data_IF_888191590776
#
_entry.id   IF_888191590776
#
_cell.length_a   1.000
_cell.length_b   1.000
_cell.length_c   1.000
_cell.angle_alpha   90.00
_cell.angle_beta   90.00
_cell.angle_gamma   90.00
#
_symmetry.space_group_name_H-M   'P 1'
#
loop_
_entity.id
_entity.type
_entity.pdbx_description
1 polymer ?
#
# COMPACT_ATOMS: atom_id res chain seq x y z
N UNK A 1 -6.48 -9.64 -1.84
CA UNK A 1 -5.67 -11.04 -1.90
C UNK A 1 -3.89 -10.91 -2.28
N UNK A 2 -3.69 -11.21 -1.33
CA UNK A 2 -2.49 -11.75 -0.99
C UNK A 2 -1.02 -12.37 -1.68
N UNK A 3 -0.27 -11.96 -2.74
CA UNK A 3 0.50 -12.59 -3.75
C UNK A 3 1.75 -12.50 -2.96
N UNK A 4 2.42 -13.15 -3.17
CA UNK A 4 4.29 -13.84 -2.31
C UNK A 4 4.79 -13.18 -3.74
N UNK A 5 5.80 -11.86 -3.63
CA UNK A 5 6.98 -11.59 -4.37
C UNK A 5 8.33 -12.50 -4.51
N UNK A 6 8.40 -11.85 -3.51
CA UNK A 6 10.04 -12.93 -2.94
C UNK A 6 9.79 -14.25 -1.78
N UNK A 7 11.04 -14.95 -1.15
CA UNK A 7 10.36 -15.76 -0.10
C UNK A 7 10.32 -14.62 1.12
N UNK A 8 10.39 -13.50 1.37
CA UNK A 8 10.48 -12.62 2.71
C UNK A 8 9.29 -11.17 2.01
N UNK A 9 8.73 -11.39 1.16
CA UNK A 9 8.32 -9.95 0.54
C UNK A 9 6.62 -10.26 0.29
N UNK A 10 6.04 -9.61 0.74
CA UNK A 10 4.31 -9.86 0.58
C UNK A 10 3.96 -8.69 -0.24
N UNK A 11 2.90 -9.44 -0.85
CA UNK A 11 2.11 -8.19 -1.41
C UNK A 11 0.47 -7.95 -1.68
N UNK A 12 -0.18 -7.18 -0.99
CA UNK A 12 -1.33 -7.71 -0.59
C UNK A 12 -1.92 -5.40 -1.50
N UNK A 13 -3.41 -6.33 -2.05
CA UNK A 13 -3.78 -5.14 -2.94
C UNK A 13 -5.19 -5.07 -2.37
N UNK A 14 -5.54 -3.42 -2.35
CA UNK A 14 -7.33 -3.23 -2.17
C UNK A 14 -7.52 -2.52 -3.15
N UNK A 15 -8.66 -2.38 -3.69
CA UNK A 15 -9.20 -1.82 -4.31
C UNK A 15 -11.07 -1.41 -3.91
N UNK A 16 -10.77 0.06 -3.69
CA UNK A 16 -12.45 0.64 -3.19
C UNK A 16 -12.94 1.65 -4.21
N UNK A 17 -14.27 1.20 -4.31
CA UNK A 17 -15.15 2.05 -5.18
C UNK A 17 -16.19 2.67 -4.55
N UNK A 18 -15.64 4.18 -3.92
CA UNK A 18 -16.86 4.79 -3.55
C UNK A 18 -17.36 5.97 -4.46
N UNK A 19 -18.74 5.99 -4.65
CA UNK A 19 -19.35 7.15 -5.29
C UNK A 19 -18.13 7.88 -6.38
N UNK A 20 -17.94 6.72 -7.46
CA UNK A 20 -17.02 6.92 -8.50
C UNK A 20 -15.94 7.46 -8.65
N UNK A 21 -15.44 7.64 -7.30
CA UNK A 21 -13.56 7.61 -6.41
C UNK A 21 -13.45 5.99 -6.96
N UNK A 22 -12.37 5.63 -7.71
CA UNK A 22 -11.93 4.39 -7.61
C UNK A 22 -10.24 4.52 -7.04
N UNK A 23 -10.32 3.82 -5.64
CA UNK A 23 -8.89 4.16 -4.93
C UNK A 23 -8.38 2.87 -5.14
N UNK A 24 -6.70 2.57 -5.80
CA UNK A 24 -6.32 1.72 -5.23
C UNK A 24 -5.18 1.54 -4.51
N UNK A 25 -5.20 0.49 -3.67
CA UNK A 25 -3.91 0.53 -2.21
C UNK A 25 -3.03 -0.44 -2.79
N UNK A 26 -1.59 -0.19 -2.96
CA UNK A 26 -0.97 -1.64 -2.84
C UNK A 26 -0.24 -1.66 -1.68
N UNK A 27 0.20 -2.52 -0.52
CA UNK A 27 1.08 -3.11 0.05
C UNK A 27 1.99 -3.45 0.15
N UNK A 28 2.94 -3.44 0.18
CA UNK A 28 4.44 -4.30 -0.18
C UNK A 28 5.29 -4.36 1.19
N UNK A 29 5.07 -5.40 1.74
CA UNK A 29 6.02 -5.63 3.08
C UNK A 29 7.04 -6.63 3.16
N UNK A 30 8.19 -6.94 4.02
CA UNK A 30 8.96 -8.00 3.95
C UNK A 30 9.71 -8.00 5.05
N UNK A 31 10.61 -8.89 5.28
CA UNK A 31 11.57 -8.94 6.25
C UNK A 31 12.71 -9.18 5.72
N UNK A 32 13.11 -7.66 6.38
CA UNK A 32 15.14 -7.68 6.10
C UNK A 32 15.79 -7.77 6.39
N UNK A 33 16.57 -8.63 5.79
CA UNK A 33 17.83 -9.81 5.40
C UNK A 33 18.45 -9.57 7.33
N UNK A 34 18.44 -8.60 7.56
CA UNK A 34 19.33 -8.41 8.94
C UNK A 34 18.34 -9.16 10.14
N UNK A 35 17.49 -9.59 10.16
CA UNK A 35 16.70 -10.29 11.07
C UNK A 35 15.59 -9.68 12.27
N UNK A 36 14.96 -8.13 12.12
CA UNK A 36 14.09 -8.09 13.01
C UNK A 36 13.03 -7.06 12.68
N UNK A 37 13.25 -6.36 11.47
CA UNK A 37 12.56 -5.18 10.98
C UNK A 37 11.72 -5.57 9.32
N UNK A 38 10.60 -5.37 9.97
CA UNK A 38 9.34 -5.36 8.87
C UNK A 38 9.42 -4.04 8.07
N UNK A 39 10.11 -4.26 6.69
CA UNK A 39 10.12 -3.14 5.98
C UNK A 39 8.67 -2.88 5.17
N UNK A 40 8.07 -1.78 5.53
CA UNK A 40 6.75 -1.47 4.53
C UNK A 40 7.11 -0.59 3.41
N UNK A 41 6.03 -0.81 2.57
CA UNK A 41 6.04 0.58 1.08
C UNK A 41 4.13 0.23 0.92
N UNK A 42 4.15 1.36 1.22
CA UNK A 42 2.50 1.47 0.57
C UNK A 42 2.57 2.53 -0.85
N UNK A 43 1.49 1.97 -1.80
CA UNK A 43 1.58 3.10 -2.67
C UNK A 43 -0.31 3.13 -2.85
N UNK A 44 -0.60 4.29 -2.99
CA UNK A 44 -2.01 4.70 -3.18
C UNK A 44 -1.78 5.25 -4.57
N UNK A 45 -3.02 4.64 -5.87
CA UNK A 45 -3.42 5.41 -6.67
C UNK A 45 -5.05 5.73 -6.84
N UNK A 46 -4.93 6.81 -7.20
CA UNK A 46 -6.51 7.33 -7.42
C UNK A 46 -6.64 8.19 -8.53
N UNK A 47 -7.52 7.91 -9.62
CA UNK A 47 -7.83 9.05 -10.72
C UNK A 47 -7.68 10.40 -10.72
N UNK A 48 -8.11 10.78 -9.32
CA UNK A 48 -8.14 12.13 -8.45
C UNK A 48 -6.84 12.20 -7.92
N UNK A 49 -5.91 12.92 -8.07
CA UNK A 49 -4.87 13.74 -7.52
C UNK A 49 -4.46 13.97 -6.08
N UNK A 50 -5.68 14.54 -5.92
CA UNK A 50 -6.10 15.55 -4.42
C UNK A 50 -6.27 13.97 -3.11
N UNK A 51 -7.15 13.03 -3.93
CA UNK A 51 -7.65 11.91 -3.34
C UNK A 51 -6.29 11.30 -2.80
N UNK A 52 -5.30 11.40 -3.94
CA UNK A 52 -4.17 10.49 -3.43
C UNK A 52 -3.04 11.16 -2.76
N UNK A 53 -2.90 12.39 -2.76
CA UNK A 53 -1.79 13.03 -1.44
C UNK A 53 -2.98 13.00 -0.52
N UNK A 54 -3.78 13.22 -0.40
CA UNK A 54 -4.61 13.10 0.95
C UNK A 54 -4.82 11.83 1.84
N UNK A 55 -4.60 10.84 1.24
CA UNK A 55 -4.57 9.37 1.70
C UNK A 55 -3.42 9.66 2.41
N UNK A 56 -1.29 9.87 1.29
CA UNK A 56 -0.48 9.29 1.54
C UNK A 56 -0.04 10.57 3.22
N UNK A 57 -0.88 11.30 3.17
CA UNK A 57 -0.84 12.41 4.16
C UNK A 57 -0.97 12.13 5.40
N UNK A 58 -2.57 11.03 5.32
CA UNK A 58 -3.12 10.49 6.27
C UNK A 58 -1.96 8.99 6.90
N UNK A 59 -1.44 8.57 6.15
CA UNK A 59 -0.61 7.26 6.44
C UNK A 59 0.36 7.59 6.80
N UNK A 60 1.64 8.84 6.35
CA UNK A 60 2.48 9.34 6.98
C UNK A 60 2.50 9.65 8.21
N UNK A 61 1.08 10.32 8.77
CA UNK A 61 0.99 10.85 10.00
C UNK A 61 0.35 10.20 11.24
N UNK A 62 -0.17 8.68 10.66
CA UNK A 62 -1.00 7.80 11.23
C UNK A 62 -0.31 7.08 12.38
#
# INVERSE_FOLDING_TARGET
>A
MVSLIRKDWFQTSMHCILQNLKVRVQLLFGIESSWKEVVMKLTVKSEDGAVSEAIHEIVENG
#
